data_IF_399007402896
#
_entry.id   IF_399007402896
#
_cell.length_a   1.000
_cell.length_b   1.000
_cell.length_c   1.000
_cell.angle_alpha   90.00
_cell.angle_beta   90.00
_cell.angle_gamma   90.00
#
_symmetry.space_group_name_H-M   'P 1'
#
loop_
_entity.id
_entity.type
_entity.pdbx_description
1 polymer ?
#
# COMPACT_ATOMS: atom_id res chain seq x y z
N UNK A 1 -10.10 2.19 -33.88
CA UNK A 1 -9.61 1.07 -33.41
C UNK A 1 -9.73 1.17 -31.94
N UNK A 2 -10.76 1.08 -31.07
CA UNK A 2 -11.24 1.30 -29.77
C UNK A 2 -10.32 0.41 -28.57
N UNK A 3 -9.21 0.84 -28.21
CA UNK A 3 -8.83 0.85 -26.95
C UNK A 3 -8.26 -0.78 -26.27
N UNK A 4 -6.93 -0.79 -25.89
CA UNK A 4 -6.92 -1.28 -24.57
C UNK A 4 -5.88 -0.45 -23.97
N UNK A 5 -6.36 0.73 -22.94
CA UNK A 5 -5.55 1.11 -21.87
C UNK A 5 -5.46 0.09 -20.84
N UNK A 6 -4.06 -0.35 -20.47
CA UNK A 6 -4.31 -1.50 -19.37
C UNK A 6 -4.81 -0.87 -18.07
N UNK A 7 -5.66 -1.21 -17.99
CA UNK A 7 -6.65 -1.10 -16.45
C UNK A 7 -5.45 -1.05 -15.55
N UNK A 8 -4.86 -0.73 -14.77
CA UNK A 8 -3.73 -0.79 -13.60
C UNK A 8 -5.26 -1.08 -12.32
N UNK A 9 -5.20 -1.72 -11.98
CA UNK A 9 -5.77 -2.54 -11.34
C UNK A 9 -6.62 -1.76 -9.91
N UNK A 10 -7.42 -1.01 -10.15
CA UNK A 10 -7.87 -0.68 -8.66
C UNK A 10 -8.25 -1.21 -7.56
N UNK A 11 -7.66 -2.75 -7.42
CA UNK A 11 -8.41 -3.94 -6.38
C UNK A 11 -7.95 -4.22 -5.82
N UNK A 12 -8.04 -5.14 -4.73
CA UNK A 12 -7.52 -5.67 -3.49
C UNK A 12 -6.23 -6.51 -4.04
N UNK A 13 -5.04 -6.37 -3.89
CA UNK A 13 -3.78 -7.70 -4.58
C UNK A 13 -4.48 -8.80 -3.88
N UNK A 14 -4.20 -10.11 -5.08
CA UNK A 14 -4.53 -11.31 -4.36
C UNK A 14 -3.76 -11.43 -3.46
N UNK A 15 -4.18 -12.85 -2.69
CA UNK A 15 -3.13 -13.60 -1.62
C UNK A 15 -1.90 -13.41 -1.89
N UNK A 16 -0.45 -13.10 -1.41
CA UNK A 16 0.46 -13.64 -1.40
C UNK A 16 0.51 -15.34 -0.98
N UNK A 17 1.12 -16.12 -1.71
CA UNK A 17 1.52 -17.21 -1.58
C UNK A 17 2.91 -16.88 -0.41
N UNK A 18 2.78 -18.27 0.50
CA UNK A 18 4.30 -17.74 1.74
C UNK A 18 5.50 -17.52 1.32
N UNK A 19 5.76 -18.02 0.23
CA UNK A 19 7.18 -17.54 -0.17
C UNK A 19 7.40 -16.26 -0.21
N UNK A 20 6.79 -15.30 -1.30
CA UNK A 20 6.23 -14.40 -1.81
C UNK A 20 6.35 -13.68 -0.64
N UNK A 21 5.40 -14.15 0.35
CA UNK A 21 5.05 -12.83 1.62
C UNK A 21 6.43 -12.71 2.65
N UNK A 22 6.88 -14.00 2.86
CA UNK A 22 8.23 -13.94 3.63
C UNK A 22 9.36 -13.18 2.95
N UNK A 23 9.29 -12.82 1.49
CA UNK A 23 10.37 -12.19 0.93
C UNK A 23 10.08 -10.62 1.22
N UNK A 24 9.08 -10.56 0.85
CA UNK A 24 8.24 -8.84 0.95
C UNK A 24 7.93 -8.35 2.50
N UNK A 25 7.99 -9.20 3.54
CA UNK A 25 8.27 -9.19 5.04
C UNK A 25 9.69 -8.84 5.23
N UNK A 26 10.44 -9.45 4.89
CA UNK A 26 12.13 -9.24 5.05
C UNK A 26 12.35 -7.78 4.17
N UNK A 27 11.81 -7.29 3.18
CA UNK A 27 12.49 -6.18 3.17
C UNK A 27 11.35 -4.72 2.98
N UNK A 28 10.50 -4.75 3.36
CA UNK A 28 9.08 -4.03 3.36
C UNK A 28 9.18 -3.79 5.29
N UNK A 29 9.20 -4.77 5.99
CA UNK A 29 8.43 -4.36 7.09
C UNK A 29 9.77 -3.02 8.16
N UNK A 30 11.23 -3.50 7.61
CA UNK A 30 12.37 -2.65 8.31
C UNK A 30 11.79 -0.72 7.88
N UNK A 31 10.80 -0.80 6.73
CA UNK A 31 10.60 0.57 6.26
C UNK A 31 9.35 0.90 7.20
N UNK A 32 8.33 0.14 7.70
CA UNK A 32 7.12 -0.12 8.35
C UNK A 32 7.56 0.46 10.12
N UNK A 33 8.37 -0.40 10.68
CA UNK A 33 9.38 -0.46 11.65
C UNK A 33 9.95 1.58 12.38
N UNK A 34 10.89 1.84 11.08
CA UNK A 34 11.43 3.00 11.12
C UNK A 34 10.98 3.91 10.38
N UNK A 35 8.86 4.01 10.31
CA UNK A 35 8.93 5.18 9.97
C UNK A 35 8.13 5.91 10.69
N UNK A 36 8.37 7.13 10.89
CA UNK A 36 7.87 7.83 12.40
C UNK A 36 6.39 8.82 11.91
N UNK A 37 5.57 8.35 10.57
CA UNK A 37 4.54 9.28 10.35
C UNK A 37 3.91 8.71 9.04
N UNK A 38 2.58 8.53 8.76
CA UNK A 38 2.42 8.24 7.30
C UNK A 38 3.32 9.34 6.24
N UNK A 39 3.58 10.50 6.40
CA UNK A 39 4.37 11.19 5.48
C UNK A 39 5.50 10.26 5.31
N UNK A 40 6.30 10.20 6.26
CA UNK A 40 7.46 9.34 6.57
C UNK A 40 7.79 8.18 5.81
N UNK A 41 6.61 7.05 6.23
CA UNK A 41 6.71 5.89 5.41
C UNK A 41 6.11 6.13 3.77
N UNK A 42 5.66 7.10 3.53
CA UNK A 42 5.14 7.02 2.01
C UNK A 42 6.56 7.81 1.29
N UNK A 43 7.70 8.97 1.91
CA UNK A 43 8.71 8.79 1.57
C UNK A 43 9.48 7.69 1.19
N UNK A 44 9.69 7.42 2.51
CA UNK A 44 10.25 5.84 2.54
C UNK A 44 10.13 4.58 1.33
N UNK A 45 9.05 4.68 0.95
CA UNK A 45 8.35 3.91 0.39
C UNK A 45 8.86 4.41 -1.34
N UNK A 46 8.42 5.23 -1.51
CA UNK A 46 8.47 6.16 -2.58
C UNK A 46 9.99 6.09 -3.35
N UNK A 47 10.88 6.41 -1.70
CA UNK A 47 12.44 6.12 -2.60
C UNK A 47 12.71 4.95 -3.17
N UNK A 48 11.97 3.75 -3.00
CA UNK A 48 12.33 2.03 -2.83
C UNK A 48 11.04 1.69 -4.28
N UNK A 49 10.62 2.53 -4.96
CA UNK A 49 9.65 2.34 -5.97
C UNK A 49 8.54 2.01 -6.07
N UNK A 50 7.76 2.31 -4.45
CA UNK A 50 6.41 2.00 -4.03
C UNK A 50 5.65 2.72 -3.98
N UNK A 51 4.04 2.74 -3.86
CA UNK A 51 3.31 3.47 -3.39
C UNK A 51 2.37 2.69 -2.53
N UNK A 52 1.94 4.00 -1.60
CA UNK A 52 1.00 4.02 -0.50
C UNK A 52 -0.40 4.09 -0.92
N UNK A 53 -1.35 2.90 -0.83
CA UNK A 53 -2.80 3.53 -1.13
C UNK A 53 -3.33 2.76 -0.06
N UNK A 54 -5.05 3.29 -0.40
CA UNK A 54 -5.72 2.71 0.47
C UNK A 54 -7.08 2.10 -0.54
N UNK A 55 -7.37 0.89 -0.37
CA UNK A 55 -8.17 -0.07 -0.93
C UNK A 55 -9.50 -0.63 0.19
N UNK A 56 -10.34 -0.68 0.41
CA UNK A 56 -11.86 -0.94 1.35
C UNK A 56 -11.68 -0.97 2.97
N UNK A 57 -10.61 0.08 3.16
CA UNK A 57 -10.10 -0.30 4.40
C UNK A 57 -8.56 -0.64 4.90
N UNK A 58 -8.03 -1.29 3.97
CA UNK A 58 -7.16 -1.99 3.93
C UNK A 58 -5.69 -1.16 3.00
N UNK A 59 -4.58 -0.92 3.63
CA UNK A 59 -3.35 0.04 3.48
C UNK A 59 -2.89 -1.37 2.31
N UNK A 60 -2.31 -0.83 0.88
CA UNK A 60 -1.86 -1.18 -0.17
C UNK A 60 -0.75 -0.67 -0.57
N UNK A 61 -0.15 -1.61 -1.03
CA UNK A 61 1.42 -0.95 -1.36
C UNK A 61 1.34 -1.68 -2.98
N UNK A 62 1.98 -0.58 -3.81
CA UNK A 62 1.60 -0.82 -5.14
C UNK A 62 3.38 -0.98 -5.88
N UNK A 63 3.32 -1.59 -6.84
CA UNK A 63 4.73 -0.66 -7.50
C UNK A 63 4.41 0.49 -7.99
N UNK A 64 5.32 1.47 -8.25
CA UNK A 64 5.36 3.02 -8.69
C UNK A 64 5.71 2.73 -10.05
N UNK A 65 6.07 1.93 -10.65
CA UNK A 65 6.48 1.60 -12.23
C UNK A 65 5.39 1.50 -12.86
N UNK A 66 4.35 0.31 -12.68
CA UNK A 66 3.21 0.00 -13.35
C UNK A 66 1.74 -0.06 -12.33
N UNK A 67 1.96 0.77 -11.19
CA UNK A 67 0.77 0.84 -10.54
C UNK A 67 0.35 -0.30 -10.07
N UNK A 68 0.48 -1.85 -10.21
CA UNK A 68 0.06 -2.97 -10.01
C UNK A 68 0.38 -3.12 -8.20
N UNK A 69 -1.00 -4.05 -7.91
CA UNK A 69 -1.25 -3.75 -6.11
C UNK A 69 -0.49 -5.40 -5.58
N UNK A 70 0.62 -4.70 -5.13
CA UNK A 70 1.46 -6.01 -4.84
C UNK A 70 1.09 -6.81 -3.72
N UNK A 71 0.87 -6.14 -2.18
CA UNK A 71 0.46 -6.82 -1.12
C UNK A 71 -0.35 -5.76 0.05
N UNK A 72 -0.78 -6.50 1.05
CA UNK A 72 -1.50 -5.41 2.07
C UNK A 72 -0.40 -5.23 3.29
N UNK A 73 -0.58 -3.92 4.18
CA UNK A 73 -0.11 -3.91 5.61
C UNK A 73 -0.39 -5.53 6.32
N UNK A 74 -1.76 -5.88 6.05
CA UNK A 74 -1.68 -7.18 6.70
C UNK A 74 -0.27 -8.21 6.28
N UNK A 75 -0.45 -8.51 5.04
CA UNK A 75 0.59 -9.24 4.44
C UNK A 75 1.72 -9.22 5.06
N UNK A 76 2.31 -8.07 5.24
CA UNK A 76 3.51 -7.53 6.04
C UNK A 76 3.77 -7.83 7.66
N UNK A 77 2.54 -8.01 8.06
CA UNK A 77 2.37 -7.99 9.49
C UNK A 77 2.31 -6.54 10.51
N UNK A 78 2.22 -5.38 9.41
CA UNK A 78 1.84 -4.26 9.59
C UNK A 78 0.24 -3.81 9.04
N UNK A 79 -0.81 -4.27 9.56
CA UNK A 79 -1.67 -3.67 9.22
C UNK A 79 -2.45 -2.09 9.79
N UNK A 80 -2.74 -1.70 8.68
CA UNK A 80 -3.85 -0.46 8.96
C UNK A 80 -4.06 0.35 10.52
N UNK A 81 -4.76 -0.59 11.04
CA UNK A 81 -5.08 -0.63 12.64
C UNK A 81 -3.67 -0.26 13.28
N UNK A 82 -2.81 -1.03 13.55
CA UNK A 82 -1.23 -1.01 14.31
C UNK A 82 -0.65 0.20 13.87
N UNK A 83 -0.35 0.91 12.45
CA UNK A 83 -0.14 1.71 11.79
C UNK A 83 -0.32 3.31 12.63
N UNK A 84 -2.12 2.75 12.44
CA UNK A 84 -2.81 4.23 13.26
C UNK A 84 -3.19 4.43 14.46
N UNK A 85 -2.63 3.00 15.16
CA UNK A 85 -1.99 3.65 16.67
C UNK A 85 -1.03 4.34 17.01
N UNK A 86 0.41 3.97 15.78
CA UNK A 86 1.49 4.56 15.81
C UNK A 86 2.00 6.12 15.40
N UNK A 87 0.74 6.00 14.38
CA UNK A 87 1.22 7.88 13.54
C UNK A 87 -0.48 8.10 13.81
N UNK A 88 -1.31 8.28 14.25
CA UNK A 88 -2.80 8.62 14.61
C UNK A 88 -3.19 8.14 13.69
N UNK A 89 -4.41 8.35 13.10
CA UNK A 89 -5.69 8.05 11.95
C UNK A 89 -5.02 8.75 10.71
N UNK A 90 -5.00 8.23 9.77
CA UNK A 90 -4.55 9.08 8.42
C UNK A 90 -5.72 9.93 7.58
N UNK A 91 -5.20 10.56 7.15
CA UNK A 91 -6.17 12.07 6.99
C UNK A 91 -6.24 11.08 5.26
N UNK A 92 -7.60 10.93 4.55
CA UNK A 92 -7.67 10.53 3.57
C UNK A 92 -7.85 11.20 2.18
N UNK A 93 -7.74 11.63 0.95
CA UNK A 93 -8.28 11.45 0.49
C UNK A 93 -9.40 10.53 -0.42
N UNK A 94 -10.51 10.50 -0.41
CA UNK A 94 -11.21 9.76 -1.07
C UNK A 94 -11.65 9.30 -2.69
N UNK A 95 -11.00 8.18 -3.21
CA UNK A 95 -11.36 8.10 -4.56
C UNK A 95 -12.97 8.76 -5.50
N UNK A 96 -12.82 8.24 -6.40
CA UNK A 96 -14.15 8.57 -6.99
C UNK A 96 -15.38 7.62 -6.77
N UNK A 97 -14.42 6.00 -6.34
CA UNK A 97 -15.15 5.10 -6.78
C UNK A 97 -15.53 5.17 -4.89
N UNK A 98 -15.39 5.93 -4.18
CA UNK A 98 -15.57 5.55 -2.60
C UNK A 98 -14.78 4.79 -1.77
N UNK A 99 -13.93 4.14 -2.59
CA UNK A 99 -13.41 2.05 -2.60
C UNK A 99 -12.02 2.31 -1.94
N UNK A 100 -11.79 3.55 -2.79
CA UNK A 100 -10.13 3.91 -3.15
C UNK A 100 -9.92 5.08 -2.15
N UNK A 101 -8.71 5.21 -1.69
CA UNK A 101 -8.38 6.60 -1.11
C UNK A 101 -6.44 7.05 -1.00
N UNK A 102 -5.86 7.84 -0.77
CA UNK A 102 -4.78 8.26 -1.10
C UNK A 102 -4.38 9.19 0.53
N UNK A 103 -3.57 9.59 1.00
CA UNK A 103 -3.34 10.40 2.09
C UNK A 103 -3.61 11.89 1.54
N UNK A 104 -3.99 12.21 2.30
CA UNK A 104 -4.52 14.11 1.80
C UNK A 104 -3.09 15.13 2.05
#
# INVERSE_FOLDING_TARGET
MAQDIPQTSKALPGRLDCETAALFRGFLRPIFEHAQSWADLVTKLTARGYDLSFHEGRLVISSRDDGRPLCTGRDLGEPLSALAVRFGRPQLKIGRDGRSGWLA
#
